data_IF_791956584326
#
_entry.id   IF_791956584326
#
_cell.length_a   1.000
_cell.length_b   1.000
_cell.length_c   1.000
_cell.angle_alpha   90.00
_cell.angle_beta   90.00
_cell.angle_gamma   90.00
#
_symmetry.space_group_name_H-M   'P 1'
#
loop_
_entity.id
_entity.type
_entity.pdbx_description
1 polymer ?
#
# COMPACT_ATOMS: atom_id res chain seq x y z
N UNK A 1 3.74 -10.32 -5.36
CA UNK A 1 4.86 -11.88 -5.24
C UNK A 1 5.87 -11.49 -6.10
N UNK A 2 7.09 -10.88 -5.79
CA UNK A 2 8.42 -10.83 -6.62
C UNK A 2 8.14 -12.57 -6.95
N UNK A 3 8.19 -12.72 -8.77
CA UNK A 3 8.25 -14.03 -8.95
C UNK A 3 9.44 -14.71 -8.52
N UNK A 4 9.40 -16.24 -8.71
CA UNK A 4 10.73 -17.21 -8.13
C UNK A 4 11.65 -16.97 -9.07
N UNK A 5 13.19 -16.77 -8.57
CA UNK A 5 14.33 -16.38 -9.30
C UNK A 5 15.47 -17.19 -8.58
N UNK A 6 16.20 -18.25 -9.51
CA UNK A 6 17.38 -18.97 -9.08
C UNK A 6 18.39 -18.45 -9.50
N UNK A 7 19.55 -17.83 -8.35
CA UNK A 7 20.54 -17.55 -8.72
C UNK A 7 21.77 -18.10 -8.43
N UNK A 8 22.81 -18.79 -9.56
CA UNK A 8 23.69 -19.25 -8.93
C UNK A 8 25.15 -18.82 -9.11
N UNK A 9 25.68 -18.91 -7.76
CA UNK A 9 27.17 -18.13 -7.76
C UNK A 9 28.54 -19.09 -7.30
N UNK A 10 29.54 -18.61 -8.40
CA UNK A 10 30.67 -19.35 -8.27
C UNK A 10 31.97 -18.58 -7.38
N UNK A 11 32.65 -19.42 -6.32
CA UNK A 11 33.56 -18.45 -5.92
C UNK A 11 34.38 -19.23 -5.73
N UNK A 12 36.04 -18.74 -5.77
CA UNK A 12 37.07 -19.04 -5.96
C UNK A 12 38.08 -18.41 -4.74
N UNK A 13 39.21 -19.89 -4.33
CA UNK A 13 39.07 -20.43 -4.18
C UNK A 13 38.02 -21.21 -3.77
N UNK A 14 37.49 -22.44 -3.45
CA UNK A 14 36.28 -23.52 -3.27
C UNK A 14 36.45 -23.36 -1.57
N UNK A 15 37.13 -23.24 -1.18
CA UNK A 15 37.12 -23.47 0.60
C UNK A 15 36.60 -21.77 1.31
N UNK A 16 36.49 -20.77 0.36
CA UNK A 16 36.18 -20.06 0.51
C UNK A 16 34.17 -19.97 0.71
N UNK A 17 33.54 -21.15 -0.17
CA UNK A 17 32.43 -20.81 -0.46
C UNK A 17 31.38 -21.27 0.69
N UNK A 18 31.56 -21.92 1.35
CA UNK A 18 30.86 -22.72 3.26
C UNK A 18 30.95 -21.17 3.89
N UNK A 19 31.68 -20.88 3.70
CA UNK A 19 31.99 -19.71 4.69
C UNK A 19 31.31 -18.96 4.53
N UNK A 20 31.21 -18.39 3.21
CA UNK A 20 30.52 -17.14 2.38
C UNK A 20 28.98 -17.03 2.63
N UNK A 21 28.38 -18.66 2.45
CA UNK A 21 27.39 -19.46 2.40
C UNK A 21 26.76 -18.99 4.17
N UNK A 22 27.40 -19.26 4.92
CA UNK A 22 27.61 -19.48 6.12
C UNK A 22 27.01 -17.94 6.47
N UNK A 23 28.37 -16.81 6.59
CA UNK A 23 28.09 -15.71 6.85
C UNK A 23 26.29 -15.06 5.86
N UNK A 24 25.81 -15.00 4.86
CA UNK A 24 25.22 -15.01 4.43
C UNK A 24 23.73 -15.13 5.40
N UNK A 25 23.65 -17.02 5.14
CA UNK A 25 22.61 -17.33 6.05
C UNK A 25 23.08 -16.58 7.63
N UNK A 26 23.32 -16.19 8.19
CA UNK A 26 23.57 -15.48 9.51
C UNK A 26 23.33 -14.24 9.65
N UNK A 27 23.11 -13.24 8.29
CA UNK A 27 23.03 -11.99 8.09
C UNK A 27 21.56 -12.18 7.74
N UNK A 28 21.64 -13.00 6.93
CA UNK A 28 19.43 -13.12 7.06
C UNK A 28 18.81 -13.29 7.82
N UNK A 29 19.61 -14.74 9.02
CA UNK A 29 18.70 -14.64 10.33
C UNK A 29 18.33 -13.54 11.38
N UNK A 30 19.79 -12.71 11.23
CA UNK A 30 19.70 -12.04 11.46
C UNK A 30 18.82 -10.56 11.01
N UNK A 31 18.92 -10.33 10.58
CA UNK A 31 18.10 -9.51 8.89
C UNK A 31 16.17 -9.74 9.01
N UNK A 32 16.20 -10.88 9.52
CA UNK A 32 14.88 -11.44 9.45
C UNK A 32 14.10 -11.45 11.36
N UNK A 33 15.12 -11.27 12.20
CA UNK A 33 14.64 -11.09 13.55
C UNK A 33 14.45 -9.41 13.45
N UNK A 34 15.05 -8.54 13.13
CA UNK A 34 15.41 -6.97 12.93
C UNK A 34 15.06 -6.53 11.38
N UNK A 35 14.26 -6.75 10.69
CA UNK A 35 14.06 -5.74 9.23
C UNK A 35 14.64 -4.59 9.06
N UNK A 36 15.80 -4.32 8.31
CA UNK A 36 16.03 -2.65 7.90
C UNK A 36 15.13 -2.59 6.56
N UNK A 37 14.00 -1.67 6.68
CA UNK A 37 13.13 -1.49 5.60
C UNK A 37 14.15 -0.33 4.74
N UNK A 38 14.73 0.19 5.58
CA UNK A 38 15.66 1.69 4.75
C UNK A 38 14.79 3.20 4.98
N UNK A 39 13.51 2.84 5.67
CA UNK A 39 12.92 4.27 5.62
C UNK A 39 14.10 4.74 6.60
N UNK A 40 14.41 6.32 5.93
CA UNK A 40 14.59 7.36 6.71
C UNK A 40 14.34 8.31 7.35
N UNK A 41 13.95 8.66 8.47
CA UNK A 41 12.92 9.59 9.35
C UNK A 41 14.05 10.83 10.02
N UNK A 42 13.87 11.82 8.60
CA UNK A 42 14.56 13.32 9.29
C UNK A 42 13.22 14.09 10.13
N UNK A 43 13.41 14.62 11.17
CA UNK A 43 12.73 15.18 11.72
C UNK A 43 12.85 16.54 11.42
N UNK A 44 12.47 17.68 10.68
CA UNK A 44 12.62 18.98 10.47
C UNK A 44 12.26 19.26 11.59
N UNK A 45 13.32 19.63 12.57
CA UNK A 45 12.82 20.72 13.57
C UNK A 45 12.66 22.31 12.28
N UNK A 46 11.42 22.31 12.55
CA UNK A 46 10.77 23.54 11.74
C UNK A 46 11.48 24.44 13.60
N UNK A 47 12.14 25.22 13.43
CA UNK A 47 12.80 25.89 14.25
C UNK A 47 12.23 27.28 14.12
N UNK A 48 11.17 27.68 15.22
CA UNK A 48 10.62 28.76 15.59
C UNK A 48 9.41 28.90 15.88
N UNK A 49 8.93 27.92 16.96
CA UNK A 49 8.02 28.08 18.13
C UNK A 49 8.52 27.51 19.44
N UNK A 50 9.49 28.70 20.36
CA UNK A 50 9.52 28.34 21.44
C UNK A 50 8.11 28.11 22.32
N UNK A 51 8.46 26.97 22.36
CA UNK A 51 7.34 26.20 23.35
C UNK A 51 7.34 24.72 23.95
N UNK A 52 7.88 24.51 24.84
CA UNK A 52 8.41 23.64 25.72
C UNK A 52 6.68 22.93 25.71
N UNK A 53 7.22 21.68 25.07
CA UNK A 53 6.10 20.28 24.97
C UNK A 53 6.48 19.46 24.47
N UNK A 54 6.24 18.25 24.64
CA UNK A 54 6.83 17.13 23.92
C UNK A 54 8.27 16.16 24.18
N UNK A 55 8.45 16.46 25.15
CA UNK A 55 9.64 15.12 25.92
C UNK A 55 8.33 14.26 26.20
N UNK A 56 7.55 13.47 25.76
CA UNK A 56 6.65 12.28 26.45
C UNK A 56 6.29 11.56 25.08
N UNK A 57 6.47 10.00 24.78
CA UNK A 57 5.76 9.60 24.33
C UNK A 57 4.19 9.58 24.48
N UNK A 58 3.23 9.60 23.08
CA UNK A 58 2.09 10.13 23.64
C UNK A 58 1.39 9.05 23.95
N UNK A 59 1.23 9.65 25.69
CA UNK A 59 0.45 8.90 26.40
C UNK A 59 -1.40 9.04 25.91
N UNK A 60 -1.13 8.27 25.68
CA UNK A 60 -3.01 7.73 24.98
C UNK A 60 -4.10 8.36 26.21
N UNK A 61 -4.27 9.38 26.22
CA UNK A 61 -5.72 9.93 27.47
C UNK A 61 -6.31 9.23 26.32
N UNK A 62 -6.51 7.92 27.21
CA UNK A 62 -8.41 7.60 27.31
C UNK A 62 -8.99 8.46 27.80
N UNK A 63 -9.70 9.36 27.09
CA UNK A 63 -10.78 9.74 27.60
C UNK A 63 -11.68 9.03 26.94
N UNK A 64 -11.56 7.95 27.32
CA UNK A 64 -13.06 7.23 27.31
C UNK A 64 -14.50 8.34 27.77
N UNK A 65 -15.01 9.17 27.08
CA UNK A 65 -16.25 9.50 27.07
C UNK A 65 -16.45 8.34 26.53
N UNK A 66 -17.59 8.05 27.76
CA UNK A 66 -18.35 7.17 27.46
C UNK A 66 -19.31 7.27 26.34
N UNK A 67 -19.23 7.45 25.09
CA UNK A 67 -20.61 7.85 23.92
C UNK A 67 -20.69 6.11 24.10
N UNK A 68 -21.77 5.86 24.78
CA UNK A 68 -22.95 4.58 23.99
C UNK A 68 -22.60 4.07 22.90
N UNK A 69 -22.22 2.77 22.66
CA UNK A 69 -22.19 2.53 21.47
C UNK A 69 -23.31 2.43 20.67
N UNK A 70 -23.55 3.54 20.06
CA UNK A 70 -24.77 3.65 19.05
C UNK A 70 -24.85 1.93 18.12
N UNK A 71 -25.09 1.07 18.23
CA UNK A 71 -25.37 0.12 17.38
C UNK A 71 -25.72 0.09 16.21
N UNK A 72 -24.63 0.66 15.15
CA UNK A 72 -24.59 0.49 14.60
C UNK A 72 -24.63 -0.63 13.49
N UNK A 73 -25.55 -1.11 13.09
CA UNK A 73 -25.66 -2.35 12.78
C UNK A 73 -23.94 -2.72 11.66
N UNK A 74 -22.99 -3.57 12.50
CA UNK A 74 -21.44 -4.29 11.98
C UNK A 74 -22.14 -4.32 10.27
N UNK A 75 -21.40 -3.00 9.74
CA UNK A 75 -21.58 -2.86 7.80
C UNK A 75 -21.21 -4.37 7.78
N UNK A 76 -21.41 -5.05 7.32
CA UNK A 76 -21.19 -6.95 6.74
C UNK A 76 -20.13 -6.53 6.27
N UNK A 77 -18.89 -5.46 5.69
CA UNK A 77 -17.83 -5.12 4.95
C UNK A 77 -17.22 -3.42 5.77
N UNK A 78 -15.92 -3.78 6.66
CA UNK A 78 -15.64 -2.29 7.21
C UNK A 78 -14.68 -1.93 6.00
N UNK A 79 -14.20 -2.30 5.03
CA UNK A 79 -13.67 -1.68 3.83
C UNK A 79 -14.08 -0.92 3.07
N UNK A 80 -15.71 -1.39 2.78
CA UNK A 80 -16.37 -0.51 1.77
C UNK A 80 -16.73 0.97 2.17
N UNK A 81 -16.19 1.96 3.26
CA UNK A 81 -16.20 2.97 3.61
C UNK A 81 -14.88 3.94 3.17
N UNK A 82 -13.80 3.18 3.16
CA UNK A 82 -12.87 3.62 2.45
C UNK A 82 -12.17 3.30 1.00
N UNK A 83 -13.22 2.66 0.09
CA UNK A 83 -12.79 2.88 -1.36
C UNK A 83 -12.81 3.93 -1.61
N UNK A 84 -11.62 4.53 -2.87
CA UNK A 84 -10.96 5.85 -3.20
C UNK A 84 -12.46 6.18 -4.57
N UNK A 85 -12.96 5.07 -5.06
CA UNK A 85 -13.88 5.16 -6.76
C UNK A 85 -15.13 4.93 -5.94
N UNK A 86 -15.16 5.26 -4.67
CA UNK A 86 -17.14 4.57 -4.01
C UNK A 86 -17.61 3.26 -4.10
N UNK A 87 -18.86 2.58 -3.82
CA UNK A 87 -19.17 1.52 -3.52
C UNK A 87 -18.48 0.47 -4.51
N UNK A 88 -17.45 0.13 -4.72
CA UNK A 88 -17.26 -1.18 -5.93
C UNK A 88 -18.36 -2.21 -5.60
N UNK A 89 -19.19 -2.37 -6.61
CA UNK A 89 -20.16 -3.21 -6.30
C UNK A 89 -19.90 -4.82 -6.13
N UNK A 90 -18.69 -5.38 -5.66
CA UNK A 90 -18.19 -6.04 -6.25
C UNK A 90 -16.97 -6.71 -7.53
N UNK A 91 -17.29 -5.69 -8.76
CA UNK A 91 -16.99 -6.03 -9.79
C UNK A 91 -15.76 -6.22 -9.68
N UNK A 92 -15.23 -6.95 -10.38
CA UNK A 92 -13.32 -7.01 -10.86
C UNK A 92 -13.60 -5.97 -11.86
N UNK A 93 -12.61 -5.16 -11.70
CA UNK A 93 -11.79 -4.24 -12.70
C UNK A 93 -12.16 -4.78 -13.94
N UNK A 94 -12.92 -3.95 -14.98
CA UNK A 94 -12.91 -4.54 -16.63
C UNK A 94 -11.83 -4.99 -17.15
N UNK A 95 -11.74 -5.55 -18.12
CA UNK A 95 -10.66 -5.72 -18.86
C UNK A 95 -10.37 -4.62 -19.56
N UNK A 96 -8.76 -4.60 -19.92
CA UNK A 96 -8.35 -3.32 -20.49
C UNK A 96 -8.32 -3.39 -22.11
N UNK A 97 -8.86 -2.64 -22.89
CA UNK A 97 -9.09 -3.10 -24.61
C UNK A 97 -8.20 -1.64 -25.05
N UNK A 98 -8.39 -2.12 -26.61
CA UNK A 98 -7.50 -0.90 -27.11
C UNK A 98 -9.13 0.32 -27.98
N UNK A 99 -8.85 1.03 -27.11
CA UNK A 99 -9.93 2.33 -28.51
C UNK A 99 -9.24 2.59 -29.56
N UNK A 100 -10.01 2.30 -30.60
CA UNK A 100 -9.62 2.56 -32.20
C UNK A 100 -10.26 4.56 -31.87
N UNK A 101 -11.44 4.96 -31.54
CA UNK A 101 -11.82 6.54 -31.55
C UNK A 101 -10.78 6.92 -30.77
N UNK A 102 -10.17 6.57 -29.49
CA UNK A 102 -9.09 7.42 -28.65
C UNK A 102 -7.82 7.32 -29.14
N UNK A 103 -6.91 5.75 -29.73
CA UNK A 103 -5.81 5.68 -29.97
C UNK A 103 -5.44 5.36 -28.83
N UNK A 104 -5.57 4.66 -27.68
CA UNK A 104 -5.35 4.07 -26.48
C UNK A 104 -5.99 3.42 -26.16
N UNK A 105 -5.18 1.88 -24.61
CA UNK A 105 -6.24 1.30 -24.06
C UNK A 105 -6.78 2.06 -22.87
N UNK A 106 -7.91 1.79 -22.91
CA UNK A 106 -9.02 2.10 -22.01
C UNK A 106 -10.13 1.07 -21.24
N UNK A 107 -10.34 1.07 -19.99
CA UNK A 107 -10.98 -0.05 -19.18
C UNK A 107 -12.51 -0.64 -20.38
N UNK A 108 -12.43 -1.44 -20.96
CA UNK A 108 -14.14 -1.80 -20.70
C UNK A 108 -15.09 -1.01 -20.87
N UNK A 109 -16.04 -0.62 -21.77
CA UNK A 109 -17.11 0.24 -21.46
C UNK A 109 -18.09 -0.66 -20.82
N UNK A 110 -19.36 -0.29 -20.16
CA UNK A 110 -20.35 -0.89 -19.88
C UNK A 110 -21.31 -1.19 -21.07
N UNK A 111 -21.88 -2.32 -20.91
CA UNK A 111 -22.84 -2.87 -22.07
C UNK A 111 -23.90 -1.50 -22.61
N UNK A 112 -23.76 -0.90 -23.74
CA UNK A 112 -25.02 0.11 -24.17
C UNK A 112 -24.40 1.20 -23.76
N UNK A 113 -23.28 1.55 -23.61
CA UNK A 113 -22.50 3.29 -23.16
C UNK A 113 -21.74 3.04 -24.50
N UNK A 114 -21.36 4.22 -25.33
CA UNK A 114 -20.50 4.65 -25.96
C UNK A 114 -19.19 5.88 -25.12
N UNK A 115 -18.65 5.93 -26.26
CA UNK A 115 -17.48 6.71 -25.61
C UNK A 115 -18.35 8.66 -25.43
N UNK A 116 -18.67 9.03 -26.45
CA UNK A 116 -19.53 9.85 -26.66
C UNK A 116 -20.62 10.22 -25.48
N UNK A 117 -21.51 8.84 -24.92
CA UNK A 117 -22.35 8.82 -24.13
C UNK A 117 -21.47 9.41 -22.83
N UNK A 118 -20.13 9.08 -22.47
CA UNK A 118 -19.90 9.40 -21.40
C UNK A 118 -19.09 10.89 -20.90
N UNK A 119 -18.92 11.44 -22.17
CA UNK A 119 -18.15 12.62 -22.38
C UNK A 119 -19.22 13.53 -22.28
N UNK A 120 -20.27 13.41 -22.82
CA UNK A 120 -21.14 14.40 -23.42
C UNK A 120 -21.85 14.81 -22.03
N UNK A 121 -21.92 16.03 -21.40
CA UNK A 121 -22.79 16.62 -20.59
C UNK A 121 -23.89 16.59 -20.95
N UNK A 122 -25.36 15.87 -21.12
CA UNK A 122 -26.78 16.53 -21.42
C UNK A 122 -27.39 17.14 -20.02
N UNK A 123 -27.42 18.77 -20.54
CA UNK A 123 -27.60 19.99 -19.58
C UNK A 123 -29.06 20.04 -20.25
N UNK A 124 -30.44 19.53 -19.44
CA UNK A 124 -31.51 19.59 -19.83
C UNK A 124 -32.01 21.02 -18.99
#
# INVERSE_FOLDING_TARGET
MSGEYILGFQVKPEERLENTCKTIQALLNAFQSSPVFGVQYSRQDVGGMSGDVFTEPPSILQETEEKEPLEKPLRVDAFAAYFSDGPINGSEPRAIVYSEELGVAIEQLKPGFTISDLWEINLD
#
